data_IF_238305844956
#
_entry.id   IF_238305844956
#
_cell.length_a   1.000
_cell.length_b   1.000
_cell.length_c   1.000
_cell.angle_alpha   90.00
_cell.angle_beta   90.00
_cell.angle_gamma   90.00
#
_symmetry.space_group_name_H-M   'P 1'
#
loop_
_entity.id
_entity.type
_entity.pdbx_description
1 polymer ?
#
# COMPACT_ATOMS: atom_id res chain seq x y z
N UNK A 1 12.53 -0.19 -1.97
CA UNK A 1 11.93 -1.29 -2.98
C UNK A 1 10.90 -1.36 -2.10
N UNK A 2 9.30 -1.63 -3.09
CA UNK A 2 8.48 -2.49 -2.68
C UNK A 2 7.40 -3.36 -3.49
N UNK A 3 6.82 -3.74 -3.05
CA UNK A 3 6.23 -5.10 -3.29
C UNK A 3 5.39 -4.65 -4.57
N UNK A 4 4.84 -3.30 -4.41
CA UNK A 4 3.64 -2.60 -5.08
C UNK A 4 2.45 -2.73 -4.52
N UNK A 5 1.94 -1.05 -4.43
CA UNK A 5 0.61 -0.83 -3.82
C UNK A 5 -0.82 -1.18 -4.43
N UNK A 6 -1.47 -1.94 -3.79
CA UNK A 6 -2.81 -2.32 -3.96
C UNK A 6 -3.53 -1.19 -4.65
N UNK A 7 -4.68 -1.28 -5.72
CA UNK A 7 -5.88 -0.46 -6.15
C UNK A 7 -6.65 0.18 -4.53
N UNK A 8 -6.51 1.04 -4.22
CA UNK A 8 -7.91 2.10 -3.53
C UNK A 8 -9.33 1.24 -3.43
N UNK A 9 -9.79 1.09 -2.76
CA UNK A 9 -10.84 0.24 -2.66
C UNK A 9 -11.96 1.57 -1.51
N UNK A 10 -13.34 1.65 -1.97
CA UNK A 10 -13.92 2.26 -1.18
C UNK A 10 -14.25 1.25 0.26
N UNK A 11 -14.10 2.31 1.87
CA UNK A 11 -14.60 1.35 2.54
C UNK A 11 -16.18 1.85 3.31
N UNK A 12 -16.70 0.84 2.97
CA UNK A 12 -18.18 0.56 3.85
C UNK A 12 -17.92 1.86 5.28
N UNK A 13 -18.31 2.55 5.33
CA UNK A 13 -18.42 3.20 6.82
C UNK A 13 -19.06 2.40 7.72
N UNK A 14 -18.34 2.60 9.07
CA UNK A 14 -18.44 0.92 9.97
C UNK A 14 -19.02 2.19 11.05
N UNK A 15 -20.16 2.84 10.90
CA UNK A 15 -20.99 3.01 12.13
C UNK A 15 -20.76 2.52 13.63
N UNK A 16 -20.23 2.37 14.63
CA UNK A 16 -20.28 2.11 15.92
C UNK A 16 -21.56 2.89 16.63
N UNK A 17 -22.56 1.55 16.40
CA UNK A 17 -23.52 2.10 17.33
C UNK A 17 -23.70 1.57 18.23
N UNK A 18 -23.82 2.24 20.19
CA UNK A 18 -24.08 1.01 20.70
C UNK A 18 -25.63 0.62 20.67
N UNK A 19 -25.39 -0.65 21.19
CA UNK A 19 -26.96 -1.06 20.05
C UNK A 19 -28.33 -1.67 21.17
N UNK A 20 -29.02 -0.12 20.62
CA UNK A 20 -30.36 -0.63 21.51
C UNK A 20 -31.41 -1.28 21.31
N UNK A 21 -31.18 -2.29 20.01
CA UNK A 21 -31.86 -3.35 19.34
C UNK A 21 -30.97 -4.69 18.70
N UNK A 22 -31.60 -5.72 18.69
CA UNK A 22 -31.45 -7.26 18.41
C UNK A 22 -30.50 -7.15 16.39
N UNK A 23 -31.34 -5.93 16.10
CA UNK A 23 -31.41 -5.94 14.65
C UNK A 23 -29.46 -5.03 14.46
N UNK A 24 -29.64 -4.17 15.39
CA UNK A 24 -28.60 -3.17 15.65
C UNK A 24 -27.40 -4.20 15.76
N UNK A 25 -27.23 -5.57 17.19
CA UNK A 25 -26.40 -6.48 17.08
C UNK A 25 -25.62 -7.06 16.01
N UNK A 26 -26.83 -7.48 15.20
CA UNK A 26 -26.60 -8.50 13.61
C UNK A 26 -25.75 -7.66 12.71
N UNK A 27 -25.81 -6.29 12.95
CA UNK A 27 -25.44 -4.81 12.41
C UNK A 27 -23.81 -4.87 12.34
N UNK A 28 -23.95 -4.75 14.01
CA UNK A 28 -22.59 -4.57 14.47
C UNK A 28 -21.57 -5.88 14.29
N UNK A 29 -21.99 -6.89 14.37
CA UNK A 29 -21.47 -7.82 14.13
C UNK A 29 -20.97 -8.47 13.04
N UNK A 30 -21.42 -8.23 11.66
CA UNK A 30 -20.43 -7.61 10.48
C UNK A 30 -19.68 -6.34 10.63
N UNK A 31 -19.93 -5.30 11.48
CA UNK A 31 -18.95 -4.72 11.53
C UNK A 31 -18.20 -4.64 12.01
N UNK A 32 -17.51 -5.60 12.93
CA UNK A 32 -16.86 -6.17 14.02
C UNK A 32 -15.56 -7.21 12.73
N UNK A 33 -16.27 -8.05 12.27
CA UNK A 33 -15.36 -8.30 11.20
C UNK A 33 -14.65 -7.59 10.15
N UNK A 34 -15.33 -6.62 9.51
CA UNK A 34 -14.58 -5.91 8.85
C UNK A 34 -13.44 -4.54 9.58
N UNK A 35 -13.80 -4.42 10.90
CA UNK A 35 -12.52 -4.19 11.53
C UNK A 35 -11.68 -5.07 11.87
N UNK A 36 -12.09 -5.86 11.92
CA UNK A 36 -10.96 -7.15 12.10
C UNK A 36 -9.58 -7.24 10.90
N UNK A 37 -10.46 -6.88 9.35
CA UNK A 37 -9.50 -6.67 8.62
C UNK A 37 -8.66 -5.23 8.78
N UNK A 38 -9.71 -4.24 8.86
CA UNK A 38 -9.05 -2.94 9.22
C UNK A 38 -7.89 -3.30 9.93
N UNK A 39 -7.95 -3.70 11.11
CA UNK A 39 -6.48 -3.83 12.02
C UNK A 39 -5.59 -4.38 11.11
N UNK A 40 -5.71 -5.37 10.12
CA UNK A 40 -4.91 -6.41 10.19
C UNK A 40 -3.65 -5.34 8.67
N UNK A 41 -5.15 -4.97 8.27
CA UNK A 41 -3.99 -3.79 7.22
C UNK A 41 -3.23 -2.72 7.75
N UNK A 42 -4.15 -2.22 8.80
CA UNK A 42 -3.03 -1.11 9.39
C UNK A 42 -1.60 -1.98 9.89
N UNK A 43 -1.93 -3.11 10.56
CA UNK A 43 -0.61 -3.74 11.39
C UNK A 43 0.39 -3.95 10.54
N UNK A 44 -0.10 -4.81 9.17
CA UNK A 44 0.65 -5.12 7.86
C UNK A 44 1.04 -3.94 6.96
N UNK A 45 0.68 -2.94 7.14
CA UNK A 45 0.82 -1.40 6.88
C UNK A 45 2.10 -1.14 6.54
N UNK A 46 2.67 -1.70 5.20
CA UNK A 46 4.28 -1.33 4.71
C UNK A 46 4.18 0.03 3.78
N UNK A 47 3.40 1.02 3.88
CA UNK A 47 3.27 2.51 3.15
C UNK A 47 2.80 3.45 3.45
N UNK A 48 2.84 4.13 3.10
CA UNK A 48 2.44 5.66 3.72
C UNK A 48 2.41 5.97 5.05
N UNK A 49 2.37 6.10 6.09
CA UNK A 49 2.81 6.92 7.49
C UNK A 49 4.12 6.27 7.53
N UNK A 50 4.52 5.21 7.60
CA UNK A 50 5.95 4.58 8.36
C UNK A 50 7.28 4.70 7.43
N UNK A 51 6.69 5.48 5.68
CA UNK A 51 7.71 6.25 5.03
C UNK A 51 7.97 7.41 4.76
N UNK A 52 6.65 7.92 4.91
CA UNK A 52 6.73 9.86 5.14
C UNK A 52 7.16 9.84 6.51
N UNK A 53 7.25 8.65 7.91
CA UNK A 53 8.39 9.11 8.84
C UNK A 53 9.56 8.45 8.41
N UNK A 54 10.11 7.93 7.67
CA UNK A 54 11.38 7.67 7.31
C UNK A 54 11.70 9.19 6.57
N UNK A 55 10.69 9.53 5.27
CA UNK A 55 11.32 10.20 4.85
C UNK A 55 11.61 11.71 5.60
N UNK A 56 10.65 11.70 6.10
CA UNK A 56 11.23 13.00 7.15
C UNK A 56 11.99 12.84 7.83
N UNK A 57 13.30 11.92 8.37
CA UNK A 57 14.01 11.83 9.10
C UNK A 57 15.40 11.85 8.20
N UNK A 58 15.45 11.00 7.15
CA UNK A 58 16.26 11.39 6.06
C UNK A 58 16.37 12.68 5.89
N UNK A 59 15.34 13.97 5.64
CA UNK A 59 14.68 14.88 5.15
C UNK A 59 15.91 15.78 6.23
N UNK A 60 15.90 15.94 7.70
CA UNK A 60 16.18 16.13 8.97
C UNK A 60 17.60 15.99 8.42
N UNK A 61 18.03 14.67 7.87
CA UNK A 61 19.71 14.72 8.32
C UNK A 61 20.47 15.00 6.81
N UNK A 62 19.67 15.69 5.69
CA UNK A 62 20.01 15.59 4.75
C UNK A 62 20.21 14.72 3.77
N UNK A 63 19.65 13.70 4.07
CA UNK A 63 19.81 12.19 3.34
C UNK A 63 19.12 11.90 2.17
N UNK A 64 19.50 11.92 1.14
CA UNK A 64 18.19 11.58 -0.44
C UNK A 64 17.50 10.78 -0.03
N UNK A 65 16.17 10.20 -0.39
CA UNK A 65 15.37 9.13 0.39
C UNK A 65 14.51 9.22 -0.94
N UNK A 66 14.52 7.69 -1.40
CA UNK A 66 14.06 7.76 -3.19
C UNK A 66 13.07 5.98 -2.87
N UNK A 67 11.75 6.30 -2.62
CA UNK A 67 10.73 5.48 -2.84
C UNK A 67 10.03 5.01 -3.87
N UNK A 68 10.72 3.47 -4.41
CA UNK A 68 10.17 2.58 -5.38
C UNK A 68 8.82 1.93 -5.44
N UNK A 69 7.79 2.45 -5.79
CA UNK A 69 6.31 1.58 -5.37
C UNK A 69 5.62 1.80 -6.12
N UNK A 70 5.19 0.63 -7.28
CA UNK A 70 4.53 0.67 -8.78
C UNK A 70 2.97 0.72 -8.02
N UNK A 71 2.39 1.83 -8.58
CA UNK A 71 0.66 1.08 -8.62
C UNK A 71 0.39 0.07 -9.10
N UNK A 72 -0.30 -1.08 -8.15
CA UNK A 72 -1.03 -2.16 -9.05
C UNK A 72 -2.36 -1.79 -9.48
N UNK A 73 -2.82 -2.28 -10.55
CA UNK A 73 -3.97 -2.61 -10.74
C UNK A 73 -5.20 -3.25 -10.11
N UNK A 74 -4.70 -4.38 -9.51
CA UNK A 74 -5.38 -5.24 -9.21
C UNK A 74 -4.84 -5.72 -7.65
N UNK A 75 -5.40 -6.08 -6.71
CA UNK A 75 -4.99 -6.81 -5.22
C UNK A 75 -4.28 -8.27 -6.08
N UNK A 76 -3.11 -8.19 -5.62
CA UNK A 76 -2.49 -9.53 -5.70
C UNK A 76 -1.88 -10.41 -4.61
N UNK A 77 -2.74 -11.36 -4.27
CA UNK A 77 -2.27 -11.94 -2.96
C UNK A 77 -0.94 -12.77 -3.09
N UNK A 78 -0.02 -12.54 -1.97
CA UNK A 78 0.95 -13.49 -1.79
C UNK A 78 1.25 -14.59 -2.34
N UNK A 79 0.64 -15.30 -2.58
CA UNK A 79 0.80 -16.84 -2.72
C UNK A 79 -0.17 -17.01 -4.23
N UNK A 80 -0.06 -15.44 -5.50
CA UNK A 80 -0.52 -15.61 -6.57
C UNK A 80 0.19 -16.45 -7.27
N UNK A 81 0.20 -17.64 -8.16
CA UNK A 81 0.93 -18.71 -8.84
C UNK A 81 0.75 -18.52 -10.41
N UNK A 82 -0.93 -17.86 -10.91
CA UNK A 82 -1.01 -17.06 -12.21
C UNK A 82 0.09 -16.43 -13.10
N UNK A 83 0.43 -17.05 -13.86
CA UNK A 83 1.70 -16.51 -14.52
C UNK A 83 0.93 -15.23 -15.36
N UNK A 84 0.03 -15.17 -15.70
CA UNK A 84 -0.50 -14.47 -16.49
C UNK A 84 -0.76 -13.05 -15.53
N UNK A 85 -1.43 -13.07 -14.46
CA UNK A 85 -1.48 -12.08 -13.40
C UNK A 85 -0.01 -11.67 -12.96
N UNK A 86 1.19 -12.58 -12.77
CA UNK A 86 2.39 -11.72 -12.94
C UNK A 86 3.28 -11.03 -13.32
N UNK A 87 2.58 -11.43 -14.31
CA UNK A 87 3.58 -10.90 -15.86
C UNK A 87 2.90 -9.46 -15.88
N UNK A 88 1.35 -9.61 -15.78
CA UNK A 88 1.27 -8.20 -15.67
C UNK A 88 1.70 -6.68 -14.93
N UNK A 89 1.76 -7.46 -13.10
CA UNK A 89 2.15 -6.82 -12.46
C UNK A 89 3.79 -6.17 -12.58
N UNK A 90 4.71 -7.03 -13.40
CA UNK A 90 5.76 -7.07 -14.01
C UNK A 90 5.48 -5.90 -15.16
N UNK A 91 4.73 -6.15 -16.30
CA UNK A 91 4.53 -5.07 -16.98
C UNK A 91 4.39 -3.71 -16.16
N UNK A 92 3.53 -3.36 -15.46
CA UNK A 92 3.12 -2.29 -14.72
C UNK A 92 4.34 -1.62 -14.15
N UNK A 93 5.05 -2.24 -13.66
CA UNK A 93 6.45 -2.37 -12.88
C UNK A 93 7.64 -1.62 -13.98
N UNK A 94 7.45 -2.11 -15.05
CA UNK A 94 8.31 -2.05 -16.10
C UNK A 94 7.97 -0.24 -16.59
N UNK A 95 6.36 -0.02 -16.66
CA UNK A 95 5.90 1.11 -16.98
C UNK A 95 6.36 2.16 -15.79
N UNK A 96 6.46 1.58 -14.71
CA UNK A 96 6.53 2.60 -13.70
C UNK A 96 7.70 3.09 -13.74
N UNK A 97 9.21 2.46 -13.62
CA UNK A 97 10.09 3.08 -14.16
C UNK A 97 10.45 3.55 -14.89
N UNK A 98 10.07 3.57 -15.87
CA UNK A 98 9.96 4.23 -17.25
C UNK A 98 9.39 5.77 -16.54
N UNK A 99 8.52 5.99 -16.40
CA UNK A 99 7.79 7.31 -15.67
C UNK A 99 9.04 7.92 -14.89
N UNK A 100 9.34 6.79 -14.22
CA UNK A 100 9.99 7.49 -12.82
C UNK A 100 11.98 7.35 -13.90
N UNK A 101 12.08 7.40 -14.58
CA UNK A 101 13.60 7.64 -15.29
C UNK A 101 14.54 8.60 -14.46
N UNK A 102 14.02 9.92 -14.67
CA UNK A 102 14.50 10.71 -13.59
C UNK A 102 14.82 10.78 -12.77
N UNK A 103 14.12 10.06 -11.77
CA UNK A 103 14.93 10.00 -10.20
C UNK A 103 15.67 8.92 -10.16
N UNK A 104 15.58 7.49 -11.37
CA UNK A 104 16.36 6.80 -11.07
C UNK A 104 17.78 7.27 -11.76
N UNK A 105 17.99 7.83 -12.42
CA UNK A 105 18.92 8.57 -13.21
C UNK A 105 19.99 9.57 -11.94
N UNK A 106 18.54 9.89 -11.21
CA UNK A 106 19.28 11.08 -9.73
C UNK A 106 20.29 10.04 -8.89
N UNK A 107 19.60 9.28 -8.55
CA UNK A 107 19.87 7.93 -8.23
C UNK A 107 21.13 7.17 -8.13
N UNK A 108 21.51 7.12 -9.51
CA UNK A 108 21.98 6.66 -10.24
C UNK A 108 23.82 7.26 -10.24
N UNK A 109 23.63 8.78 -10.40
CA UNK A 109 24.66 9.41 -10.25
C UNK A 109 24.99 9.43 -8.91
N UNK A 110 23.84 9.58 -8.12
CA UNK A 110 24.99 9.67 -6.27
C UNK A 110 25.17 8.07 -5.83
N UNK A 111 25.18 7.04 -6.77
CA UNK A 111 26.00 5.63 -6.48
C UNK A 111 27.02 5.51 -7.05
N UNK A 112 27.34 6.11 -7.88
CA UNK A 112 28.13 6.01 -9.35
C UNK A 112 29.40 7.09 -8.83
N UNK A 113 29.23 8.08 -7.63
CA UNK A 113 30.23 9.23 -7.14
C UNK A 113 31.21 8.84 -6.28
#
# INVERSE_FOLDING_TARGET
MGTGRPPLVPVNTIDVFRPDTLWGACRMALGVTNLGQLLVDQATQTDGRVTARAQALCSMLNIPYFRLNPQLTENVALDETNTKILVKMLWETTAYMRCMKNELEHLKNLLTT
#
